data_IF_883156851196
#
_entry.id   IF_883156851196
#
_cell.length_a   1.000
_cell.length_b   1.000
_cell.length_c   1.000
_cell.angle_alpha   90.00
_cell.angle_beta   90.00
_cell.angle_gamma   90.00
#
_symmetry.space_group_name_H-M   'P 1'
#
loop_
_entity.id
_entity.type
_entity.pdbx_description
1 polymer ?
#
# COMPACT_ATOMS: atom_id res chain seq x y z
N UNK A 1 20.07 -2.13 6.26
CA UNK A 1 19.40 -1.94 5.82
C UNK A 1 18.61 -3.80 6.31
N UNK A 2 20.02 -4.71 6.36
CA UNK A 2 19.89 -6.49 6.48
C UNK A 2 19.34 -6.43 8.16
N UNK A 3 20.14 -5.76 8.71
CA UNK A 3 19.46 -5.83 10.47
C UNK A 3 17.88 -4.89 10.70
N UNK A 4 17.41 -4.24 9.77
CA UNK A 4 16.44 -3.28 10.16
C UNK A 4 15.13 -4.25 9.31
N UNK A 5 15.32 -4.87 8.42
CA UNK A 5 14.37 -5.67 8.16
C UNK A 5 14.14 -7.37 8.33
N UNK A 6 15.23 -7.81 9.12
CA UNK A 6 15.34 -8.68 9.67
C UNK A 6 14.76 -8.99 10.94
N UNK A 7 14.97 -7.46 11.97
CA UNK A 7 14.07 -7.35 12.94
C UNK A 7 12.77 -6.98 12.82
N UNK A 8 12.37 -5.87 11.92
CA UNK A 8 11.13 -5.25 11.55
C UNK A 8 9.68 -6.31 10.92
N UNK A 9 10.53 -6.87 9.76
CA UNK A 9 9.30 -7.52 8.66
C UNK A 9 9.94 -9.13 8.77
N UNK A 10 8.47 -9.61 9.16
CA UNK A 10 7.76 -10.62 9.54
C UNK A 10 7.33 -10.99 8.10
N UNK A 11 7.01 -12.72 7.87
CA UNK A 11 6.37 -13.63 7.27
C UNK A 11 4.45 -13.01 7.38
N UNK A 12 4.00 -12.92 6.45
CA UNK A 12 2.31 -12.79 6.73
C UNK A 12 2.26 -11.02 6.80
N UNK A 13 3.66 -10.19 7.40
CA UNK A 13 3.48 -8.86 7.76
C UNK A 13 2.47 -8.38 6.70
N UNK A 14 1.46 -7.46 7.03
CA UNK A 14 0.94 -6.07 5.91
C UNK A 14 2.02 -5.03 5.75
N UNK A 15 2.86 -4.82 4.74
CA UNK A 15 3.79 -3.86 4.52
C UNK A 15 3.92 -2.66 3.44
N UNK A 16 3.38 -1.65 4.23
CA UNK A 16 3.55 -0.30 3.15
C UNK A 16 4.74 0.34 2.56
N UNK A 17 5.15 0.60 1.63
CA UNK A 17 6.41 1.12 1.03
C UNK A 17 6.20 1.75 0.16
N UNK A 18 5.90 3.23 0.63
CA UNK A 18 5.60 4.37 -0.31
C UNK A 18 6.78 5.10 -0.59
N UNK A 19 6.27 5.38 -1.79
CA UNK A 19 7.30 6.78 -1.86
C UNK A 19 7.08 6.81 -3.72
N UNK A 20 7.36 7.91 -4.58
CA UNK A 20 7.36 8.41 -5.46
C UNK A 20 8.37 8.82 -6.54
N UNK A 21 8.33 9.12 -7.30
CA UNK A 21 9.80 9.40 -8.15
C UNK A 21 11.07 8.91 -7.55
N UNK A 22 11.85 9.61 -7.45
CA UNK A 22 13.41 9.39 -6.46
C UNK A 22 13.07 8.91 -5.11
N UNK A 23 12.12 8.79 -4.53
CA UNK A 23 11.66 8.43 -3.14
C UNK A 23 10.89 7.22 -3.08
N UNK A 24 11.34 6.24 -4.36
CA UNK A 24 11.39 4.74 -4.20
C UNK A 24 12.35 3.98 -3.49
N UNK A 25 11.64 3.26 -2.70
CA UNK A 25 12.64 2.30 -1.51
C UNK A 25 13.09 1.07 -2.37
N UNK A 26 13.65 1.19 -3.30
CA UNK A 26 14.59 -0.03 -3.78
C UNK A 26 15.50 -0.95 -2.85
N UNK A 27 16.28 -0.33 -2.13
CA UNK A 27 17.27 -1.13 -1.06
C UNK A 27 16.29 -1.95 -0.15
N UNK A 28 15.43 -1.00 0.64
CA UNK A 28 14.31 -2.21 1.53
C UNK A 28 13.54 -3.55 0.33
N UNK A 29 12.98 -2.89 -0.37
CA UNK A 29 12.49 -3.94 -1.37
C UNK A 29 13.26 -5.20 -1.85
N UNK A 30 14.52 -4.49 -2.01
CA UNK A 30 15.78 -5.90 -2.76
C UNK A 30 16.48 -6.20 -1.40
N UNK A 31 16.17 -5.67 -0.34
CA UNK A 31 16.53 -6.96 0.97
C UNK A 31 15.44 -7.87 1.23
N UNK A 32 13.93 -7.58 1.34
CA UNK A 32 13.03 -8.08 1.18
C UNK A 32 12.73 -9.39 0.65
N UNK A 33 13.21 -8.96 -0.63
CA UNK A 33 13.51 -10.40 -1.06
C UNK A 33 14.48 -11.39 -1.14
N UNK A 34 16.22 -10.74 -0.59
CA UNK A 34 17.30 -11.61 -0.53
C UNK A 34 16.84 -12.04 0.75
N UNK A 35 16.00 -11.80 1.91
CA UNK A 35 15.98 -12.24 2.80
C UNK A 35 14.90 -13.56 3.02
N UNK A 36 14.44 -13.69 1.78
CA UNK A 36 13.11 -14.62 1.04
C UNK A 36 11.78 -14.49 2.14
N UNK A 37 11.60 -13.42 2.12
CA UNK A 37 10.43 -13.33 3.13
C UNK A 37 9.35 -13.48 2.21
N UNK A 38 8.33 -14.03 3.06
CA UNK A 38 6.82 -14.51 2.57
C UNK A 38 5.59 -14.31 2.89
N UNK A 39 4.67 -14.57 2.09
CA UNK A 39 3.18 -14.43 2.61
C UNK A 39 2.50 -12.87 2.63
N UNK A 40 3.22 -11.72 2.16
CA UNK A 40 3.12 -10.59 2.56
C UNK A 40 2.12 -9.87 1.99
N UNK A 41 1.50 -8.72 2.85
CA UNK A 41 0.34 -8.01 2.46
C UNK A 41 1.40 -7.07 1.76
N UNK A 42 1.23 -6.21 0.76
CA UNK A 42 1.88 -5.02 -0.18
C UNK A 42 0.89 -4.31 -0.31
N UNK A 43 1.01 -3.02 0.29
CA UNK A 43 0.51 -1.88 0.09
C UNK A 43 0.77 -0.63 -0.62
N UNK A 44 0.21 -0.08 -1.45
CA UNK A 44 1.17 1.54 -1.85
C UNK A 44 -0.07 1.96 -2.83
N UNK A 45 -0.59 3.31 -2.86
CA UNK A 45 -1.47 3.97 -3.82
C UNK A 45 -0.66 3.64 -5.30
N UNK A 46 0.33 3.09 -5.52
CA UNK A 46 0.62 3.20 -7.39
C UNK A 46 2.01 2.44 -7.17
N UNK A 47 1.57 0.90 -6.94
CA UNK A 47 2.88 0.19 -7.17
C UNK A 47 3.65 0.42 -8.49
N UNK A 48 5.14 0.40 -8.29
CA UNK A 48 5.75 0.11 -9.20
C UNK A 48 6.99 -0.85 -9.57
N UNK A 49 8.03 -0.94 -10.11
CA UNK A 49 8.90 -1.68 -10.32
C UNK A 49 9.75 -2.39 -9.19
N UNK A 50 9.03 -1.81 -7.82
CA UNK A 50 10.33 -2.45 -7.20
C UNK A 50 9.12 -4.06 -6.44
N UNK A 51 7.88 -3.44 -6.23
CA UNK A 51 6.90 -4.24 -6.25
C UNK A 51 6.66 -5.37 -7.47
N UNK A 52 6.52 -5.27 -8.86
CA UNK A 52 7.22 -6.17 -9.48
C UNK A 52 7.92 -7.15 -9.36
N UNK A 53 9.31 -6.65 -9.63
CA UNK A 53 10.48 -7.18 -8.51
C UNK A 53 10.05 -8.18 -7.41
N UNK A 54 9.65 -7.62 -6.32
CA UNK A 54 8.91 -8.14 -4.95
C UNK A 54 7.69 -9.51 -5.72
N UNK A 55 7.04 -8.90 -6.01
CA UNK A 55 6.08 -9.74 -6.86
C UNK A 55 6.36 -11.37 -7.54
N UNK A 56 7.45 -11.02 -8.13
CA UNK A 56 7.71 -12.13 -9.04
C UNK A 56 8.65 -12.54 -8.85
N UNK A 57 9.37 -12.12 -7.30
CA UNK A 57 9.94 -13.25 -6.43
C UNK A 57 9.33 -13.83 -5.63
N UNK A 58 8.13 -13.69 -5.58
CA UNK A 58 7.20 -14.43 -4.79
C UNK A 58 6.96 -14.27 -3.50
N UNK A 59 7.73 -13.11 -3.07
CA UNK A 59 7.34 -12.59 -1.02
C UNK A 59 5.64 -12.13 -1.18
N UNK A 60 5.13 -11.97 -1.34
CA UNK A 60 3.86 -11.11 -1.42
C UNK A 60 2.75 -12.40 -2.23
N UNK A 61 1.74 -12.71 -1.24
CA UNK A 61 0.36 -13.18 -1.99
C UNK A 61 -0.95 -12.04 -1.89
N UNK A 62 -0.89 -11.44 -1.58
CA UNK A 62 -2.10 -10.18 -1.39
C UNK A 62 -1.41 -8.41 -1.56
N UNK A 63 -1.68 -7.97 -3.20
CA UNK A 63 -1.48 -6.69 -3.03
C UNK A 63 -2.76 -5.68 -3.41
N UNK A 64 -2.50 -4.47 -2.25
CA UNK A 64 -3.44 -3.59 -2.19
C UNK A 64 -2.86 -2.03 -2.60
N UNK A 65 -3.37 -1.56 -2.99
CA UNK A 65 -3.71 -0.98 -4.24
C UNK A 65 -4.54 0.24 -5.09
N UNK A 66 -4.53 1.37 -5.78
CA UNK A 66 -4.96 1.93 -6.46
C UNK A 66 -4.89 2.54 -7.54
N UNK A 67 -3.95 2.27 -8.88
CA UNK A 67 -3.52 2.04 -9.61
C UNK A 67 -2.02 1.19 -9.71
N UNK A 68 -2.30 0.30 -10.95
CA UNK A 68 -1.12 -0.48 -11.13
C UNK A 68 -0.11 0.07 -12.63
N UNK A 69 0.70 0.40 -12.77
CA UNK A 69 1.39 0.89 -14.03
C UNK A 69 2.51 1.48 -13.52
N UNK A 70 3.86 1.58 -14.36
CA UNK A 70 5.05 2.50 -14.43
C UNK A 70 4.75 3.27 -15.58
N UNK A 71 4.64 4.50 -15.59
CA UNK A 71 4.37 5.26 -16.73
C UNK A 71 5.89 5.78 -17.05
N UNK A 72 6.12 5.65 -18.47
CA UNK A 72 7.90 5.83 -18.89
C UNK A 72 8.70 4.72 -18.84
N UNK A 73 8.46 3.60 -18.37
CA UNK A 73 8.99 2.30 -18.50
C UNK A 73 8.66 1.08 -19.05
N UNK A 74 7.08 1.03 -19.03
CA UNK A 74 6.57 -0.03 -19.28
C UNK A 74 5.85 -0.89 -18.60
N UNK A 75 5.03 -1.68 -19.06
CA UNK A 75 4.07 -2.82 -18.22
C UNK A 75 5.02 -3.38 -17.00
N UNK A 76 4.45 -3.23 -15.34
CA UNK A 76 4.87 -4.49 -14.50
C UNK A 76 4.66 -6.23 -15.15
N UNK A 77 5.40 -6.80 -15.52
CA UNK A 77 5.06 -8.22 -16.19
C UNK A 77 4.62 -9.25 -15.16
N UNK A 78 5.43 -8.60 -14.08
CA UNK A 78 5.24 -10.20 -13.14
C UNK A 78 3.93 -9.92 -12.35
N UNK A 79 3.87 -8.86 -12.12
CA UNK A 79 2.43 -8.64 -10.77
C UNK A 79 1.30 -8.86 -12.21
N UNK A 80 1.72 -8.95 -13.53
CA UNK A 80 0.53 -8.92 -15.02
C UNK A 80 0.53 -10.36 -14.68
N UNK A 81 1.35 -11.38 -14.84
CA UNK A 81 1.30 -13.03 -14.97
C UNK A 81 0.84 -13.40 -13.75
N UNK A 82 1.19 -12.89 -12.35
CA UNK A 82 0.34 -13.32 -11.50
C UNK A 82 -0.81 -13.40 -11.04
N UNK A 83 -1.48 -11.93 -11.76
CA UNK A 83 -3.01 -12.04 -11.42
C UNK A 83 -3.85 -12.10 -12.95
N UNK A 84 -3.50 -12.52 -13.84
CA UNK A 84 -3.63 -12.86 -15.42
C UNK A 84 -3.71 -14.90 -15.74
N UNK A 85 -2.24 -15.07 -14.80
CA UNK A 85 -1.86 -16.26 -15.50
C UNK A 85 -2.41 -17.52 -14.07
N UNK A 86 -1.91 -16.77 -12.66
CA UNK A 86 -1.63 -17.25 -11.70
C UNK A 86 0.00 -18.17 -11.55
N UNK A 87 0.91 -17.40 -12.43
CA UNK A 87 1.61 -17.80 -12.25
C UNK A 87 2.69 -16.92 -11.68
N UNK A 88 3.89 -17.44 -10.27
CA UNK A 88 3.71 -19.04 -10.42
C UNK A 88 2.75 -19.54 -9.47
N UNK A 89 1.57 -18.59 -8.75
CA UNK A 89 0.56 -18.88 -7.45
C UNK A 89 -0.20 -17.44 -8.00
N UNK A 90 -1.40 -17.73 -8.29
CA UNK A 90 -2.43 -16.67 -7.29
C UNK A 90 -2.19 -15.89 -6.67
N UNK A 91 -2.64 -14.01 -7.15
CA UNK A 91 -2.11 -13.27 -6.32
C UNK A 91 -3.31 -12.09 -5.81
N UNK A 92 -3.50 -12.48 -4.36
CA UNK A 92 -4.91 -11.56 -4.02
C UNK A 92 -5.06 -9.90 -4.35
N UNK A 93 -5.76 -9.36 -5.31
CA UNK A 93 -5.69 -8.48 -5.05
C UNK A 93 -6.62 -7.49 -4.81
N UNK A 94 -6.54 -6.19 -4.17
CA UNK A 94 -7.69 -5.27 -3.51
C UNK A 94 -7.54 -4.05 -3.77
N UNK A 95 -8.55 -3.59 -4.91
CA UNK A 95 -7.76 -2.25 -5.63
C UNK A 95 -8.80 -1.37 -5.22
N UNK A 96 -8.46 -0.13 -5.07
CA UNK A 96 -9.33 1.08 -4.31
C UNK A 96 -8.83 2.49 -5.19
N UNK A 97 -9.53 3.54 -5.45
CA UNK A 97 -9.52 4.38 -6.15
C UNK A 97 -8.13 5.13 -5.12
N UNK A 98 -7.75 6.13 -5.65
CA UNK A 98 -6.56 6.45 -4.70
C UNK A 98 -6.86 7.51 -3.58
N UNK A 99 -7.62 8.22 -3.73
CA UNK A 99 -8.63 8.75 -2.89
C UNK A 99 -9.07 7.90 -2.04
N UNK A 100 -9.89 6.41 -1.89
CA UNK A 100 -9.74 5.46 -0.94
C UNK A 100 -8.98 4.93 -0.60
N UNK A 101 -7.71 4.58 -1.06
CA UNK A 101 -6.72 4.87 -0.24
C UNK A 101 -6.03 5.16 0.93
N UNK A 102 -6.55 6.41 0.46
CA UNK A 102 -5.91 7.45 1.42
C UNK A 102 -6.56 7.88 2.36
N UNK A 103 -7.81 7.56 2.07
CA UNK A 103 -8.87 7.34 3.65
C UNK A 103 -8.64 6.29 4.14
N UNK A 104 -8.32 5.24 3.81
CA UNK A 104 -8.15 4.19 4.09
C UNK A 104 -6.59 4.25 5.22
N UNK A 105 -5.57 5.08 4.83
CA UNK A 105 -4.40 5.43 5.51
C UNK A 105 -4.62 6.50 6.61
N UNK A 106 -5.77 7.33 6.40
CA UNK A 106 -6.33 8.40 7.26
C UNK A 106 -7.04 7.52 8.18
N UNK A 107 -7.84 6.59 8.41
CA UNK A 107 -8.81 6.08 9.09
C UNK A 107 -7.92 5.48 10.03
N UNK A 108 -6.51 4.50 9.66
CA UNK A 108 -5.70 3.70 10.43
C UNK A 108 -5.15 4.54 10.91
N UNK A 109 -4.52 5.88 10.43
CA UNK A 109 -3.60 6.55 11.18
C UNK A 109 -4.62 7.38 12.94
N UNK A 110 -5.60 7.20 12.12
CA UNK A 110 -6.95 7.96 13.20
C UNK A 110 -7.47 7.16 14.15
N UNK A 111 -6.94 6.08 14.37
CA UNK A 111 -7.80 5.21 15.01
C UNK A 111 -9.22 5.06 14.51
N UNK A 112 -10.11 5.21 13.61
CA UNK A 112 -11.07 5.37 13.08
C UNK A 112 -11.63 4.24 12.44
N UNK A 113 -13.05 3.43 12.79
CA UNK A 113 -13.01 2.24 12.30
C UNK A 113 -13.35 2.30 10.86
N UNK A 114 -13.83 2.81 10.11
CA UNK A 114 -13.90 3.59 8.94
C UNK A 114 -13.96 4.67 8.51
N UNK A 115 -14.00 4.95 6.76
CA UNK A 115 -13.83 6.17 6.54
C UNK A 115 -15.25 6.43 5.83
N UNK A 116 -16.15 7.21 5.60
CA UNK A 116 -16.90 7.74 4.43
C UNK A 116 -16.74 8.90 3.50
N UNK A 117 -17.09 7.67 2.66
CA UNK A 117 -16.25 8.30 0.74
C UNK A 117 -17.93 8.77 0.03
N UNK A 118 -17.88 9.61 -0.71
CA UNK A 118 -18.54 9.45 -2.04
C UNK A 118 -18.20 9.49 -3.11
N UNK A 119 -16.84 9.01 -3.43
CA UNK A 119 -16.31 9.29 -4.81
C UNK A 119 -16.18 7.52 -5.43
N UNK A 120 -17.45 7.08 -4.96
CA UNK A 120 -17.65 5.76 -5.66
C UNK A 120 -18.73 5.56 -6.31
N UNK A 121 -19.44 6.73 -6.07
CA UNK A 121 -20.80 6.75 -6.79
C UNK A 121 -20.66 6.65 -8.59
N UNK A 122 -21.59 5.39 -9.32
CA UNK A 122 -21.48 4.97 -10.41
C UNK A 122 -20.04 4.43 -11.28
N UNK A 123 -19.13 4.13 -10.21
CA UNK A 123 -18.04 3.29 -9.82
C UNK A 123 -18.06 2.03 -9.88
N UNK A 124 -17.48 0.93 -10.84
CA UNK A 124 -18.07 -0.52 -10.65
C UNK A 124 -16.75 -1.04 -9.66
N UNK A 125 -15.91 -0.08 -9.03
CA UNK A 125 -14.81 -0.62 -8.13
C UNK A 125 -15.57 -1.20 -6.57
N UNK A 126 -16.72 -0.69 -6.14
CA UNK A 126 -17.53 -1.40 -5.27
C UNK A 126 -17.69 -2.70 -5.40
N UNK A 127 -18.01 -2.78 -6.84
CA UNK A 127 -19.10 -4.42 -7.66
C UNK A 127 -18.03 -5.39 -7.32
N UNK A 128 -16.53 -5.19 -7.08
CA UNK A 128 -15.38 -6.07 -7.19
C UNK A 128 -15.12 -6.14 -6.08
N UNK A 129 -15.11 -5.13 -5.44
CA UNK A 129 -13.84 -5.11 -4.13
C UNK A 129 -15.44 -5.27 -2.70
N UNK A 130 -15.40 -6.39 -1.98
CA UNK A 130 -16.40 -6.46 -1.32
C UNK A 130 -15.61 -5.86 0.24
N UNK A 131 -14.76 -5.36 0.16
CA UNK A 131 -14.77 -4.25 1.58
C UNK A 131 -14.62 -2.69 1.49
N UNK A 132 -15.65 -2.60 -0.14
CA UNK A 132 -16.24 -1.16 -0.10
C UNK A 132 -17.77 -1.34 0.41
N UNK A 133 -18.44 -1.20 1.47
CA UNK A 133 -19.85 -1.19 2.05
C UNK A 133 -20.37 0.25 1.64
N UNK A 134 -21.43 0.03 1.65
CA UNK A 134 -22.90 0.86 1.86
C UNK A 134 -23.06 1.32 3.17
N UNK A 135 -23.45 2.83 3.88
CA UNK A 135 -24.08 2.86 4.81
C UNK A 135 -24.78 4.26 4.75
N UNK A 136 -26.04 4.25 5.11
CA UNK A 136 -26.92 5.48 5.32
C UNK A 136 -26.32 6.14 6.14
N UNK A 137 -25.91 7.73 5.75
CA UNK A 137 -25.87 9.09 7.10
C UNK A 137 -26.73 9.08 8.30
N UNK A 138 -26.06 9.27 9.39
CA UNK A 138 -27.07 9.36 10.62
C UNK A 138 -27.33 10.60 11.02
N UNK A 139 -27.30 11.64 9.82
CA UNK A 139 -27.75 13.27 9.47
C UNK A 139 -28.90 12.88 8.54
N UNK A 140 -29.40 14.15 9.01
CA UNK A 140 -30.84 14.64 8.43
C UNK A 140 -30.89 14.63 6.78
N UNK A 141 -29.64 14.58 6.09
CA UNK A 141 -29.86 14.39 4.82
C UNK A 141 -30.35 12.74 4.43
N UNK A 142 -30.04 11.57 5.53
CA UNK A 142 -30.08 10.41 5.00
C UNK A 142 -29.48 10.25 3.74
N UNK A 143 -28.40 10.38 3.20
CA UNK A 143 -27.50 10.20 2.36
C UNK A 143 -27.09 8.87 2.47
N UNK A 144 -27.13 7.82 1.03
CA UNK A 144 -26.42 6.79 1.60
C UNK A 144 -24.62 7.33 0.88
N UNK A 145 -24.01 6.44 1.70
CA UNK A 145 -22.57 6.56 1.24
C UNK A 145 -21.63 5.44 1.04
N UNK A 146 -20.15 5.52 0.37
CA UNK A 146 -19.18 4.23 0.83
C UNK A 146 -18.57 4.30 1.98
N UNK A 147 -18.38 2.88 2.61
CA UNK A 147 -17.31 3.35 3.71
C UNK A 147 -16.22 2.74 3.24
N UNK A 148 -15.01 2.65 3.83
CA UNK A 148 -13.55 1.91 3.49
C UNK A 148 -13.39 1.81 4.76
N UNK A 149 -12.74 0.20 5.07
CA UNK A 149 -12.03 0.15 5.94
C UNK A 149 -10.78 0.65 6.36
N UNK A 150 -10.44 0.92 8.12
CA UNK A 150 -8.91 1.41 7.83
C UNK A 150 -7.65 0.51 7.67
N UNK A 151 -6.46 0.96 6.91
CA UNK A 151 -5.70 0.26 6.75
C UNK A 151 -4.39 0.50 7.96
N UNK A 152 -3.93 -0.42 8.21
CA UNK A 152 -3.24 -0.22 9.43
C UNK A 152 -1.80 -1.03 9.06
N UNK A 153 -0.87 -0.74 8.13
CA UNK A 153 0.28 -1.85 8.16
C UNK A 153 1.09 -1.86 9.55
N UNK A 154 1.27 -3.17 9.75
CA UNK A 154 2.63 -3.46 10.36
C UNK A 154 3.55 -3.12 10.23
N UNK A 155 4.61 -2.67 9.16
CA UNK A 155 5.48 -2.17 8.89
C UNK A 155 5.11 -0.81 7.45
N UNK A 156 5.36 0.18 7.85
CA UNK A 156 5.83 1.20 6.60
C UNK A 156 7.40 1.59 6.91
N UNK A 157 7.52 1.49 5.36
CA UNK A 157 9.33 1.95 4.65
C UNK A 157 8.43 3.47 3.95
N UNK A 158 9.93 4.06 4.41
CA UNK A 158 9.20 5.41 3.73
C UNK A 158 10.95 5.92 3.50
N UNK A 159 10.80 6.78 1.98
CA UNK A 159 12.46 6.98 1.58
C UNK A 159 12.66 8.27 2.30
N UNK A 160 13.52 8.98 3.38
CA UNK A 160 13.99 9.80 3.62
C UNK A 160 15.64 10.56 2.86
N UNK A 161 15.98 11.65 2.64
CA UNK A 161 17.08 12.11 2.26
C UNK A 161 17.88 12.65 3.43
N UNK A 162 17.55 12.28 4.75
CA UNK A 162 18.37 12.77 5.90
C UNK A 162 17.33 12.67 7.10
N UNK A 163 18.02 11.61 7.77
CA UNK A 163 17.34 10.95 9.08
C UNK A 163 18.57 11.23 10.29
N UNK A 164 18.33 11.00 11.65
CA UNK A 164 18.61 11.47 12.79
C UNK A 164 18.58 10.21 13.52
N UNK A 165 19.74 9.55 14.91
CA UNK A 165 19.29 8.17 15.79
C UNK A 165 18.07 9.04 16.93
N UNK A 166 17.20 9.46 16.64
CA UNK A 166 16.14 9.90 17.67
C UNK A 166 15.07 9.70 16.69
N UNK A 167 15.10 9.67 15.09
CA UNK A 167 13.93 8.89 14.39
C UNK A 167 13.28 10.06 13.80
N UNK A 168 13.52 11.44 13.61
CA UNK A 168 13.54 12.21 13.08
C UNK A 168 13.71 12.02 11.63
N UNK A 169 12.95 12.64 10.63
CA UNK A 169 13.16 12.29 9.13
C UNK A 169 12.76 13.49 8.51
N UNK A 170 13.73 14.01 7.53
CA UNK A 170 13.35 15.14 6.99
C UNK A 170 13.52 14.77 5.11
N UNK A 171 12.31 15.07 4.93
CA UNK A 171 12.00 14.72 3.27
C UNK A 171 11.82 16.61 2.29
N UNK A 172 12.10 16.10 1.35
CA UNK A 172 11.86 17.28 -0.25
C UNK A 172 12.18 16.53 -1.07
N UNK A 173 11.79 17.23 -1.99
CA UNK A 173 11.60 17.44 -3.72
C UNK A 173 9.82 17.14 -3.99
N UNK A 174 9.45 16.44 -4.85
CA UNK A 174 8.16 15.82 -4.87
C UNK A 174 7.83 14.82 -4.07
N UNK A 175 7.21 14.86 -2.98
CA UNK A 175 6.61 14.01 -2.11
C UNK A 175 4.92 14.01 -1.56
N UNK A 176 4.61 12.78 -2.59
CA UNK A 176 3.10 12.63 -2.35
C UNK A 176 2.31 12.55 -1.35
N UNK A 177 3.60 12.54 -0.21
CA UNK A 177 2.68 11.93 1.62
C UNK A 177 3.05 12.58 2.49
N UNK A 178 2.73 13.18 2.89
CA UNK A 178 2.85 13.70 4.35
C UNK A 178 1.79 13.03 5.05
N UNK A 179 1.99 12.11 5.95
CA UNK A 179 1.08 11.80 7.00
C UNK A 179 1.89 10.65 8.07
N UNK A 180 1.90 11.64 9.55
CA UNK A 180 2.32 10.20 10.08
C UNK A 180 1.36 9.17 10.35
N UNK A 181 2.31 8.32 10.25
CA UNK A 181 2.06 6.65 10.38
C UNK A 181 2.22 6.17 11.68
N UNK A 182 1.34 5.62 12.77
CA UNK A 182 1.90 4.89 13.68
C UNK A 182 2.23 3.63 13.49
N UNK A 183 3.00 3.72 12.36
CA UNK A 183 3.39 2.19 12.33
C UNK A 183 5.00 2.24 12.76
N UNK A 184 5.70 0.91 12.96
CA UNK A 184 7.22 1.12 13.52
C UNK A 184 7.99 1.96 12.23
N UNK A 185 8.93 2.96 12.39
CA UNK A 185 9.32 3.39 11.19
C UNK A 185 10.65 2.66 10.96
N UNK A 186 10.91 2.45 9.49
CA UNK A 186 12.47 1.96 9.21
C UNK A 186 12.69 3.37 8.30
N UNK A 187 13.60 3.62 9.20
CA UNK A 187 14.29 4.44 8.38
C UNK A 187 15.56 4.14 7.81
#
# INVERSE_FOLDING_TARGET
MHDAVEALVRDGDTVAIEGFTHLICFAAGHEIIRQRRRDLTLCRLTPDVVYDQMIGAGVASKLVFSWLGNPGVGSLHAIRRRIEDDDPAPLAIEEYSHFGMVCRYVAGASNLPFFPIRSYYESDIPKVNPNIKSMVSPYEDATEVHVVPPLRPDVSIVHAQRADASGDAQIWGCSVVRRRQRSRPIV
#
